data_IF_508554944087
#
_entry.id   IF_508554944087
#
_cell.length_a   1.000
_cell.length_b   1.000
_cell.length_c   1.000
_cell.angle_alpha   90.00
_cell.angle_beta   90.00
_cell.angle_gamma   90.00
#
_symmetry.space_group_name_H-M   'P 1'
#
loop_
_entity.id
_entity.type
_entity.pdbx_description
1 polymer ?
#
# COMPACT_ATOMS: atom_id res chain seq x y z
N UNK A 1 12.60 10.18 30.53
CA UNK A 1 12.45 11.43 29.97
C UNK A 1 11.08 11.29 30.11
N UNK A 2 10.34 12.97 30.41
CA UNK A 2 8.95 12.26 30.30
C UNK A 2 8.41 12.19 28.94
N UNK A 3 7.51 11.25 28.94
CA UNK A 3 6.78 11.40 27.12
C UNK A 3 5.96 12.75 27.11
N UNK A 4 6.33 13.14 25.96
CA UNK A 4 6.22 14.43 25.51
C UNK A 4 5.32 14.58 24.09
N UNK A 5 3.98 14.12 23.75
CA UNK A 5 3.22 14.43 22.56
C UNK A 5 3.62 15.55 21.94
N UNK A 6 3.50 16.46 20.80
CA UNK A 6 3.56 17.66 20.02
C UNK A 6 2.45 17.16 19.36
N UNK A 7 1.81 18.33 18.79
CA UNK A 7 0.52 18.69 17.75
C UNK A 7 1.31 18.23 16.58
N UNK A 8 0.47 18.09 15.33
CA UNK A 8 0.72 17.70 14.02
C UNK A 8 1.33 19.42 13.60
N UNK A 9 0.92 20.15 13.70
CA UNK A 9 0.75 21.53 13.32
C UNK A 9 2.11 21.94 13.45
N UNK A 10 2.77 21.47 15.27
CA UNK A 10 4.06 21.94 15.41
C UNK A 10 4.85 20.77 14.87
N UNK A 11 4.92 20.11 14.56
CA UNK A 11 5.41 18.72 13.49
C UNK A 11 6.02 19.95 12.18
N UNK A 12 5.18 20.06 11.77
CA UNK A 12 5.11 20.82 10.06
C UNK A 12 5.94 22.10 10.47
N UNK A 13 5.49 22.93 11.74
CA UNK A 13 6.35 23.83 12.17
C UNK A 13 7.96 23.62 12.11
N UNK A 14 8.31 22.34 13.43
CA UNK A 14 9.57 22.43 13.48
C UNK A 14 10.59 22.15 12.15
N UNK A 15 10.04 21.47 11.19
CA UNK A 15 10.28 20.60 10.24
C UNK A 15 10.42 21.65 8.63
N UNK A 16 9.85 22.80 8.69
CA UNK A 16 9.66 23.67 8.07
C UNK A 16 10.67 24.38 6.62
N UNK A 17 11.63 24.13 7.29
CA UNK A 17 12.85 24.48 6.25
C UNK A 17 13.61 23.30 6.12
N UNK A 18 13.26 22.02 6.39
CA UNK A 18 13.63 20.77 6.20
C UNK A 18 13.22 20.05 4.79
N UNK A 19 13.66 18.75 4.26
CA UNK A 19 12.80 17.85 3.22
C UNK A 19 12.24 17.23 4.37
N UNK A 20 11.13 16.99 3.63
CA UNK A 20 10.04 16.19 4.24
C UNK A 20 9.45 15.16 3.53
N UNK A 21 9.31 14.42 4.10
CA UNK A 21 8.88 13.02 3.42
C UNK A 21 7.99 12.57 4.72
N UNK A 22 7.09 11.68 3.91
CA UNK A 22 5.89 10.95 4.22
C UNK A 22 6.20 9.32 4.11
N UNK A 23 5.85 8.82 5.49
CA UNK A 23 5.62 7.21 5.43
C UNK A 23 3.92 6.99 6.04
N UNK A 24 2.75 6.61 5.11
CA UNK A 24 1.49 6.45 5.25
C UNK A 24 1.20 4.33 5.87
N UNK A 25 0.90 4.34 6.49
CA UNK A 25 -0.02 3.35 6.84
C UNK A 25 -1.61 3.27 7.20
N UNK A 26 -1.88 2.31 7.43
CA UNK A 26 -3.73 1.40 7.38
C UNK A 26 -4.56 2.67 7.71
N UNK A 27 -3.84 3.57 9.16
CA UNK A 27 -4.25 4.11 10.17
C UNK A 27 -4.65 5.78 8.90
N UNK A 28 -4.19 5.96 7.64
CA UNK A 28 -4.77 6.70 6.72
C UNK A 28 -6.04 6.30 6.41
N UNK A 29 -6.18 5.09 6.47
CA UNK A 29 -7.40 4.40 5.63
C UNK A 29 -8.59 4.51 6.37
N UNK A 30 -8.26 3.76 7.52
CA UNK A 30 -9.03 4.00 9.04
C UNK A 30 -9.86 5.16 9.42
N UNK A 31 -9.42 6.55 9.64
CA UNK A 31 -9.36 7.58 9.59
C UNK A 31 -10.79 7.99 8.23
N UNK A 32 -10.57 7.55 7.37
CA UNK A 32 -11.57 8.10 6.36
C UNK A 32 -12.97 7.04 7.22
N UNK A 33 -12.79 5.84 7.53
CA UNK A 33 -13.70 5.05 7.56
C UNK A 33 -13.27 3.86 8.06
N UNK A 34 -13.10 3.94 10.20
CA UNK A 34 -12.30 2.63 10.39
C UNK A 34 -13.33 1.25 9.96
N UNK A 35 -14.82 0.96 10.38
CA UNK A 35 -15.70 0.12 9.46
C UNK A 35 -14.65 -0.69 8.55
N UNK A 36 -14.33 0.31 7.42
CA UNK A 36 -14.58 -0.62 6.27
C UNK A 36 -13.02 -0.94 5.96
N UNK A 37 -12.00 -0.64 7.23
CA UNK A 37 -10.42 -0.56 6.70
C UNK A 37 -10.01 -1.28 8.35
N UNK A 38 -10.92 -2.12 9.07
CA UNK A 38 -10.20 -2.52 10.07
C UNK A 38 -9.77 -3.75 10.44
N UNK A 39 -10.07 -4.84 9.10
CA UNK A 39 -9.73 -6.17 9.14
C UNK A 39 -8.05 -6.38 9.00
N UNK A 40 -7.35 -7.13 10.00
CA UNK A 40 -6.30 -6.94 9.72
C UNK A 40 -5.90 -7.62 8.35
N UNK A 41 -6.98 -8.42 8.27
CA UNK A 41 -5.98 -9.51 6.97
C UNK A 41 -7.20 -10.05 6.04
N UNK A 42 -6.54 -10.15 4.62
CA UNK A 42 -7.70 -10.21 3.36
C UNK A 42 -8.05 -11.84 4.16
N UNK A 43 -7.42 -12.76 4.27
CA UNK A 43 -8.10 -14.17 5.00
C UNK A 43 -8.97 -13.69 5.90
N UNK A 44 -8.66 -13.03 7.18
CA UNK A 44 -9.58 -12.85 7.96
C UNK A 44 -10.88 -12.05 7.52
N UNK A 45 -11.00 -11.36 6.90
CA UNK A 45 -12.17 -10.80 6.14
C UNK A 45 -13.18 -11.68 5.53
N UNK A 46 -12.20 -12.74 4.66
CA UNK A 46 -13.37 -13.35 3.65
C UNK A 46 -13.69 -14.43 4.84
N UNK A 47 -13.03 -15.11 6.04
CA UNK A 47 -13.43 -15.59 7.04
C UNK A 47 -14.66 -14.92 7.68
N UNK A 48 -14.74 -14.23 8.17
CA UNK A 48 -15.60 -12.69 8.64
C UNK A 48 -16.98 -12.69 7.99
N UNK A 49 -16.61 -12.71 6.83
CA UNK A 49 -17.65 -12.20 5.60
C UNK A 49 -18.26 -14.18 4.79
N UNK A 50 -18.25 -15.19 5.83
CA UNK A 50 -18.38 -16.73 5.52
C UNK A 50 -18.35 -16.86 4.23
N UNK A 51 -17.47 -16.03 3.69
CA UNK A 51 -17.01 -16.61 1.58
C UNK A 51 -16.04 -17.84 2.69
N UNK A 52 -15.13 -18.07 3.12
CA UNK A 52 -14.11 -19.50 3.29
C UNK A 52 -14.57 -19.72 4.45
N UNK A 53 -14.78 -20.66 5.26
CA UNK A 53 -14.81 -21.30 5.98
C UNK A 53 -13.60 -22.28 6.67
N UNK A 54 -13.01 -22.31 8.13
CA UNK A 54 -12.03 -22.77 8.77
C UNK A 54 -11.64 -24.40 8.18
N UNK A 55 -13.02 -24.76 8.07
CA UNK A 55 -13.08 -26.39 7.68
C UNK A 55 -12.62 -26.82 5.73
N UNK A 56 -13.10 -25.73 5.04
CA UNK A 56 -12.83 -25.33 3.68
C UNK A 56 -11.36 -26.18 3.05
N UNK A 57 -11.44 -26.93 2.14
CA UNK A 57 -10.05 -27.25 1.35
C UNK A 57 -9.48 -25.82 1.06
N UNK A 58 -10.08 -24.81 0.33
CA UNK A 58 -9.30 -23.97 0.68
C UNK A 58 -8.11 -22.97 1.51
N UNK A 59 -9.34 -23.03 2.89
CA UNK A 59 -8.67 -22.46 4.00
C UNK A 59 -7.44 -23.36 4.76
N UNK A 60 -7.78 -24.75 4.51
CA UNK A 60 -6.76 -25.46 4.83
C UNK A 60 -5.55 -25.44 3.99
N UNK A 61 -5.45 -25.12 2.28
CA UNK A 61 -4.39 -24.75 1.32
C UNK A 61 -3.41 -23.79 2.09
N UNK A 62 -4.55 -22.59 2.94
CA UNK A 62 -3.33 -21.06 3.18
C UNK A 62 -2.96 -21.63 4.27
N UNK A 63 -3.41 -22.82 5.35
CA UNK A 63 -2.37 -22.78 6.60
C UNK A 63 -1.35 -23.79 6.07
N UNK A 64 -2.04 -25.09 5.58
CA UNK A 64 -0.35 -25.97 4.43
C UNK A 64 0.20 -25.26 3.92
N UNK A 65 0.18 -24.10 3.06
CA UNK A 65 1.35 -23.65 2.48
C UNK A 65 1.79 -22.26 3.31
N UNK A 66 1.49 -22.23 4.66
CA UNK A 66 1.69 -20.96 5.77
C UNK A 66 1.64 -19.90 4.55
N UNK A 67 0.64 -19.83 4.00
CA UNK A 67 0.87 -18.07 3.14
C UNK A 67 -0.68 -17.71 3.47
N UNK A 68 -0.50 -16.36 3.02
CA UNK A 68 -1.78 -15.44 2.83
C UNK A 68 -2.26 -14.97 1.83
N UNK A 69 -1.23 -15.62 0.92
CA UNK A 69 -1.33 -14.46 -0.62
C UNK A 69 -2.34 -15.52 -1.28
N UNK A 70 -3.30 -14.67 -1.64
CA UNK A 70 -4.44 -14.58 -2.38
C UNK A 70 -4.02 -15.59 -3.92
N UNK A 71 -2.75 -14.63 -4.42
CA UNK A 71 -2.42 -15.08 -5.84
C UNK A 71 -1.60 -16.28 -5.93
N UNK A 72 -0.49 -16.55 -4.43
CA UNK A 72 -0.25 -18.06 -4.53
C UNK A 72 -1.21 -19.26 -4.48
N UNK A 73 -2.49 -19.05 -3.63
CA UNK A 73 -3.56 -20.24 -3.31
C UNK A 73 -3.61 -20.40 -4.94
N UNK A 74 -4.40 -19.11 -5.77
CA UNK A 74 -4.98 -19.33 -6.74
C UNK A 74 -4.03 -19.81 -8.19
N UNK A 75 -2.87 -20.18 -7.81
CA UNK A 75 -1.61 -20.54 -8.88
C UNK A 75 -1.66 -21.93 -8.47
N UNK A 76 -1.09 -22.29 -7.26
CA UNK A 76 -1.61 -23.19 -6.77
C UNK A 76 -2.28 -24.37 -7.16
N UNK A 77 -4.12 -24.27 -6.68
CA UNK A 77 -4.95 -24.37 -7.49
C UNK A 77 -5.24 -25.04 -8.99
N UNK A 78 -4.61 -23.82 -9.68
CA UNK A 78 -4.55 -23.89 -10.97
C UNK A 78 -3.25 -24.62 -11.56
N UNK A 79 -2.32 -24.81 -10.98
CA UNK A 79 -1.56 -25.40 -11.56
C UNK A 79 -1.41 -26.90 -11.67
N UNK A 80 -1.96 -26.95 -10.19
CA UNK A 80 -1.89 -28.10 -9.75
C UNK A 80 -3.39 -29.16 -10.46
N UNK A 81 -3.94 -28.60 -10.72
CA UNK A 81 -4.97 -29.30 -11.47
C UNK A 81 -5.02 -28.98 -13.26
N UNK A 82 -4.18 -28.52 -13.44
CA UNK A 82 -3.08 -28.74 -15.13
C UNK A 82 -2.52 -29.87 -14.87
N UNK A 83 -1.49 -30.44 -14.00
CA UNK A 83 -0.52 -31.54 -13.64
C UNK A 83 -1.28 -32.58 -12.99
N UNK A 84 -2.34 -32.50 -12.04
CA UNK A 84 -3.00 -33.98 -12.13
C UNK A 84 -3.71 -33.78 -13.46
N UNK A 85 -4.04 -33.32 -14.02
CA UNK A 85 -4.99 -33.84 -15.30
C UNK A 85 -4.32 -34.17 -16.17
N UNK A 86 -2.83 -33.95 -16.82
CA UNK A 86 -2.00 -34.23 -17.38
C UNK A 86 -1.64 -35.92 -16.44
N UNK A 87 -1.50 -36.20 -15.63
CA UNK A 87 -1.39 -37.64 -14.88
C UNK A 87 -2.37 -38.96 -15.31
N UNK A 88 -3.88 -38.03 -15.43
CA UNK A 88 -4.94 -38.92 -15.85
C UNK A 88 -5.28 -39.48 -14.30
N UNK A 89 -4.88 -38.57 -13.44
CA UNK A 89 -5.36 -38.59 -11.58
C UNK A 89 -6.51 -37.99 -11.17
N UNK A 90 -7.12 -37.04 -12.19
CA UNK A 90 -8.16 -36.04 -11.58
C UNK A 90 -9.22 -36.55 -12.24
N UNK A 91 -10.41 -36.54 -11.59
CA UNK A 91 -11.62 -36.34 -12.13
C UNK A 91 -12.44 -35.32 -12.61
N UNK A 92 -13.34 -35.43 -13.92
CA UNK A 92 -14.12 -34.32 -14.04
C UNK A 92 -14.32 -33.47 -13.06
N UNK A 93 -15.07 -34.18 -11.98
CA UNK A 93 -16.00 -33.33 -10.76
C UNK A 93 -14.73 -32.86 -9.48
N UNK A 94 -13.65 -33.63 -9.44
CA UNK A 94 -12.56 -32.47 -8.53
C UNK A 94 -11.88 -31.53 -9.70
N UNK A 95 -11.89 -31.78 -11.05
CA UNK A 95 -11.24 -30.77 -11.70
C UNK A 95 -12.47 -29.30 -11.73
N UNK A 96 -13.76 -29.60 -11.63
CA UNK A 96 -14.47 -28.73 -11.82
C UNK A 96 -14.53 -28.18 -10.35
N UNK A 97 -14.79 -28.37 -9.09
CA UNK A 97 -14.69 -28.07 -7.77
C UNK A 97 -13.04 -27.10 -7.93
N UNK A 98 -11.98 -27.84 -8.01
CA UNK A 98 -10.98 -26.79 -7.74
C UNK A 98 -10.59 -25.62 -8.52
N UNK A 99 -11.40 -25.60 -9.90
CA UNK A 99 -11.73 -24.26 -10.97
C UNK A 99 -12.28 -23.36 -10.36
N UNK A 100 -13.78 -23.61 -9.69
CA UNK A 100 -14.54 -23.42 -8.60
C UNK A 100 -13.97 -22.20 -7.97
N UNK A 101 -13.25 -23.28 -6.92
CA UNK A 101 -12.62 -22.57 -5.71
C UNK A 101 -11.62 -21.47 -6.26
N UNK A 102 -10.68 -21.78 -7.45
CA UNK A 102 -9.97 -20.78 -7.57
C UNK A 102 -10.84 -19.58 -8.53
N UNK A 103 -11.60 -19.59 -9.07
CA UNK A 103 -12.99 -18.54 -9.20
C UNK A 103 -13.36 -17.88 -8.21
N UNK A 104 -13.86 -18.41 -7.31
CA UNK A 104 -14.33 -18.22 -6.20
C UNK A 104 -13.12 -16.98 -5.22
N UNK A 105 -12.04 -17.82 -5.49
CA UNK A 105 -10.98 -16.73 -4.89
C UNK A 105 -10.57 -15.46 -5.16
N UNK A 106 -10.39 -15.58 -6.77
CA UNK A 106 -10.37 -14.22 -7.44
C UNK A 106 -11.52 -13.45 -7.58
N UNK A 107 -12.98 -13.63 -7.65
CA UNK A 107 -13.77 -13.07 -7.43
C UNK A 107 -13.81 -12.56 -6.33
N UNK A 108 -13.53 -12.87 -5.12
CA UNK A 108 -13.13 -12.33 -3.54
C UNK A 108 -12.48 -11.36 -3.87
N UNK A 109 -11.21 -11.44 -4.14
CA UNK A 109 -10.09 -10.63 -4.15
C UNK A 109 -10.71 -9.11 -4.62
N UNK A 110 -11.48 -9.25 -6.23
CA UNK A 110 -12.15 -8.28 -7.12
C UNK A 110 -13.41 -7.48 -5.77
N UNK A 111 -13.78 -8.00 -4.95
CA UNK A 111 -15.04 -8.33 -4.08
C UNK A 111 -14.55 -7.09 -2.92
N UNK A 112 -13.27 -7.22 -2.66
CA UNK A 112 -12.67 -6.72 -1.53
C UNK A 112 -12.11 -5.17 -2.02
N UNK A 113 -11.10 -5.79 -3.00
CA UNK A 113 -10.79 -4.87 -3.84
C UNK A 113 -11.86 -3.49 -3.82
N UNK A 114 -13.42 -3.73 -4.00
CA UNK A 114 -14.36 -2.51 -4.38
C UNK A 114 -15.27 -2.57 -3.24
N UNK A 115 -15.19 -3.78 -2.17
CA UNK A 115 -16.07 -2.83 -1.09
C UNK A 115 -15.96 -2.46 -0.14
N UNK A 116 -14.57 -2.38 0.35
CA UNK A 116 -13.20 -1.45 1.18
C UNK A 116 -13.30 -0.20 0.53
N UNK A 117 -13.54 0.24 -0.71
CA UNK A 117 -13.42 1.50 -1.57
C UNK A 117 -14.83 1.89 -1.50
N UNK A 118 -15.36 2.95 -1.84
CA UNK A 118 -16.39 3.48 -2.35
C UNK A 118 -16.56 2.86 -3.78
N UNK A 119 -17.12 2.94 -4.41
CA UNK A 119 -17.41 2.34 -5.82
C UNK A 119 -16.23 3.74 -7.38
N UNK A 120 -16.91 4.74 -6.54
CA UNK A 120 -16.37 5.70 -7.21
C UNK A 120 -15.69 6.58 -6.45
N UNK A 121 -14.97 7.82 -7.50
CA UNK A 121 -14.11 8.93 -6.57
C UNK A 121 -14.97 9.83 -6.09
N UNK A 122 -16.33 9.73 -6.53
CA UNK A 122 -17.20 10.80 -6.59
C UNK A 122 -18.11 10.91 -5.50
N UNK A 123 -17.97 9.29 -4.79
CA UNK A 123 -18.88 9.49 -3.57
C UNK A 123 -18.42 9.99 -2.26
N UNK A 124 -16.80 10.06 -2.13
CA UNK A 124 -16.32 10.76 -1.61
C UNK A 124 -16.13 12.66 -1.30
N UNK A 125 -16.54 13.11 -0.70
CA UNK A 125 -16.76 14.84 -0.55
C UNK A 125 -16.01 15.27 -1.06
N UNK A 126 -16.09 16.40 -1.79
CA UNK A 126 -14.72 17.05 -2.33
C UNK A 126 -14.02 18.06 -0.80
N UNK A 127 -14.69 18.34 0.24
CA UNK A 127 -14.24 18.74 1.48
C UNK A 127 -13.03 17.16 2.16
N UNK A 128 -13.62 16.07 2.13
CA UNK A 128 -12.46 15.43 2.52
C UNK A 128 -11.73 14.97 1.93
N UNK A 129 -11.55 15.03 0.60
CA UNK A 129 -10.33 15.36 -0.20
C UNK A 129 -9.46 16.56 0.03
N UNK A 130 -10.04 17.91 0.17
CA UNK A 130 -9.41 19.11 0.20
C UNK A 130 -8.57 18.76 2.00
N UNK A 131 -9.36 18.26 2.59
CA UNK A 131 -8.76 17.59 3.55
C UNK A 131 -7.12 17.11 3.59
N UNK A 132 -7.24 15.47 3.13
CA UNK A 132 -6.20 14.45 2.94
C UNK A 132 -5.57 15.10 1.60
N UNK A 133 -5.80 15.55 0.68
CA UNK A 133 -5.07 16.77 -0.22
C UNK A 133 -3.76 17.73 0.58
N UNK A 134 -4.16 18.39 1.36
CA UNK A 134 -4.24 19.49 2.21
C UNK A 134 -2.65 18.95 3.19
N UNK A 135 -3.17 17.92 3.85
CA UNK A 135 -1.91 16.67 4.49
C UNK A 135 -0.94 16.33 3.38
N UNK A 136 -1.11 15.39 2.10
CA UNK A 136 0.38 15.10 1.85
C UNK A 136 0.55 16.27 0.98
N UNK A 137 0.39 17.53 0.73
CA UNK A 137 1.03 18.32 -0.50
C UNK A 137 2.25 19.15 0.57
N UNK A 138 2.28 18.67 1.38
CA UNK A 138 3.53 19.50 2.09
C UNK A 138 4.63 18.61 2.32
N UNK A 139 4.53 17.11 1.77
CA UNK A 139 5.66 16.56 1.64
C UNK A 139 6.65 16.30 -0.41
N UNK A 140 7.78 16.29 -0.19
CA UNK A 140 8.35 16.14 -1.39
C UNK A 140 8.62 14.69 -1.70
N UNK A 141 8.42 13.23 -1.18
CA UNK A 141 7.94 12.43 -1.36
C UNK A 141 6.76 11.52 -0.31
N UNK A 142 5.92 10.75 -0.80
CA UNK A 142 5.16 9.71 0.03
C UNK A 142 4.95 8.72 -0.36
N UNK A 143 5.26 7.72 0.83
CA UNK A 143 5.55 6.29 0.69
C UNK A 143 3.95 5.44 1.46
N UNK A 144 3.31 5.19 0.96
CA UNK A 144 2.17 4.16 1.50
C UNK A 144 2.35 2.23 1.54
N UNK A 145 1.93 2.36 2.57
CA UNK A 145 2.10 0.81 3.23
C UNK A 145 0.78 0.31 2.96
N UNK A 146 -0.48 1.24 2.11
CA UNK A 146 -2.02 0.45 1.70
C UNK A 146 -2.16 0.11 0.47
N UNK A 147 -2.41 -0.63 0.35
CA UNK A 147 -2.39 -1.35 -1.11
C UNK A 147 -3.97 -0.66 -1.80
N UNK A 148 -4.78 0.11 -0.61
CA UNK A 148 -5.72 0.77 -1.17
C UNK A 148 -5.50 1.98 -2.29
N UNK A 149 -6.95 2.45 -3.04
CA UNK A 149 -7.27 3.24 -4.00
C UNK A 149 -7.27 5.24 -3.38
N UNK A 150 -7.54 5.12 -1.33
CA UNK A 150 -7.60 6.37 -1.21
C UNK A 150 -6.60 7.27 -1.27
N UNK A 151 -4.62 6.80 -1.20
CA UNK A 151 -4.27 7.79 -1.39
C UNK A 151 -3.82 8.01 -2.87
N UNK A 152 -4.09 7.30 -4.19
CA UNK A 152 -4.03 7.26 -5.32
C UNK A 152 -5.19 8.50 -5.93
N UNK A 153 -6.65 8.29 -5.60
CA UNK A 153 -7.28 9.46 -5.60
C UNK A 153 -6.93 11.05 -4.53
N UNK A 154 -6.44 11.09 -3.22
CA UNK A 154 -5.89 11.80 -2.86
C UNK A 154 -4.91 12.35 -3.63
N UNK A 155 -3.95 12.25 -4.56
CA UNK A 155 -2.94 12.51 -5.46
C UNK A 155 -4.02 13.41 -6.66
N UNK A 156 -5.13 12.49 -7.06
CA UNK A 156 -5.56 12.85 -8.40
C UNK A 156 -6.59 14.10 -8.20
N UNK A 157 -6.96 14.43 -6.86
CA UNK A 157 -8.02 15.49 -6.01
C UNK A 157 -6.65 16.54 -5.67
N UNK A 158 -5.66 16.39 -5.62
CA UNK A 158 -4.60 17.41 -5.19
C UNK A 158 -4.32 17.77 -6.76
N UNK A 159 -4.11 17.30 -7.56
CA UNK A 159 -3.88 17.83 -8.88
C UNK A 159 -4.95 18.96 -9.61
N UNK A 160 -6.23 18.24 -9.19
CA UNK A 160 -7.23 18.94 -9.57
C UNK A 160 -7.42 20.36 -8.77
N UNK A 161 -7.50 20.17 -7.80
CA UNK A 161 -7.47 21.20 -6.78
C UNK A 161 -6.04 22.48 -6.84
N UNK A 162 -5.05 22.08 -7.39
CA UNK A 162 -4.03 22.75 -8.26
C UNK A 162 -4.32 23.43 -9.50
N UNK A 163 -4.67 22.75 -10.24
CA UNK A 163 -5.23 23.43 -11.46
C UNK A 163 -6.85 24.27 -11.45
N UNK A 164 -7.52 24.17 -10.52
CA UNK A 164 -8.34 25.01 -9.85
C UNK A 164 -7.41 26.06 -9.15
N UNK A 165 -6.96 26.13 -8.77
CA UNK A 165 -5.81 27.11 -7.85
C UNK A 165 -6.56 27.09 -6.46
N UNK A 166 -7.72 26.36 -5.60
CA UNK A 166 -8.07 25.91 -4.30
C UNK A 166 -6.57 25.14 -3.28
N UNK A 167 -5.74 25.15 -3.71
CA UNK A 167 -4.97 24.58 -3.19
C UNK A 167 -3.56 25.11 -3.71
N UNK A 168 -2.67 25.97 -2.96
CA UNK A 168 -1.55 26.71 -3.21
C UNK A 168 -0.05 25.81 -2.51
N UNK A 169 1.14 25.74 -2.99
CA UNK A 169 2.22 25.99 -2.69
C UNK A 169 2.30 24.34 -2.16
N UNK A 170 2.30 23.46 -3.25
CA UNK A 170 2.53 22.38 -3.05
C UNK A 170 3.53 21.73 -3.10
N UNK A 171 4.69 21.30 -2.11
CA UNK A 171 5.83 20.56 -2.37
C UNK A 171 5.67 19.34 -2.99
N UNK A 172 4.50 18.90 -3.20
CA UNK A 172 4.66 17.72 -4.09
C UNK A 172 3.94 18.16 -5.19
N UNK A 173 4.87 17.68 -6.94
CA UNK A 173 4.53 17.81 -7.73
C UNK A 173 4.22 16.03 -8.29
N UNK A 174 3.06 15.85 -8.38
CA UNK A 174 2.60 14.23 -8.63
C UNK A 174 2.73 13.36 -9.15
N UNK A 175 4.04 12.75 -9.29
CA UNK A 175 4.48 11.14 -9.88
C UNK A 175 4.64 9.97 -9.55
N UNK A 176 3.92 9.16 -9.94
CA UNK A 176 3.93 7.75 -9.41
C UNK A 176 4.54 7.04 -9.82
N UNK A 177 5.84 7.19 -10.80
CA UNK A 177 6.42 6.48 -11.96
C UNK A 177 6.44 5.69 -12.90
N UNK A 178 4.39 5.74 -13.24
CA UNK A 178 4.20 5.38 -14.46
C UNK A 178 4.03 6.55 -15.05
N UNK A 179 4.77 6.32 -16.67
CA UNK A 179 4.39 7.20 -18.12
C UNK A 179 4.13 6.31 -19.28
N UNK A 180 3.43 6.68 -20.54
CA UNK A 180 3.05 6.33 -21.25
C UNK A 180 4.01 6.21 -22.28
N UNK A 181 4.96 4.92 -22.56
CA UNK A 181 5.42 4.62 -23.72
C UNK A 181 4.89 4.56 -24.88
N UNK A 182 3.35 4.01 -24.99
CA UNK A 182 2.88 3.53 -26.06
C UNK A 182 1.32 5.09 -26.82
N UNK A 183 2.14 5.50 -26.36
CA UNK A 183 1.17 7.50 -27.05
C UNK A 183 -0.03 7.13 -27.16
N UNK A 184 -0.60 6.44 -25.93
CA UNK A 184 -2.07 6.26 -25.49
C UNK A 184 -3.08 4.92 -26.72
N UNK A 185 -2.12 4.47 -27.15
CA UNK A 185 -2.51 2.72 -27.34
C UNK A 185 -2.73 1.59 -26.69
N UNK A 186 -2.90 2.15 -25.31
CA UNK A 186 -3.18 0.95 -24.63
C UNK A 186 -3.93 1.56 -23.36
N UNK A 187 -4.63 0.90 -22.87
CA UNK A 187 -5.66 1.17 -21.74
C UNK A 187 -4.96 1.34 -20.00
N UNK A 188 -3.23 1.65 -20.17
CA UNK A 188 -3.20 0.89 -19.42
C UNK A 188 -1.79 2.39 -19.29
N UNK A 189 -1.01 2.53 -18.52
CA UNK A 189 0.68 3.13 -18.52
C UNK A 189 1.64 2.21 -17.53
N UNK A 190 3.17 2.38 -18.14
CA UNK A 190 4.25 1.12 -17.90
C UNK A 190 4.88 1.79 -16.68
N UNK A 191 5.74 1.24 -15.92
CA UNK A 191 6.50 1.17 -14.99
C UNK A 191 7.81 2.16 -15.47
N UNK A 192 8.51 3.47 -15.54
CA UNK A 192 9.60 3.61 -16.16
C UNK A 192 10.69 3.21 -15.15
N UNK A 193 11.13 2.19 -14.74
CA UNK A 193 12.29 1.34 -14.17
C UNK A 193 13.65 2.60 -14.01
N UNK A 194 14.00 2.96 -15.77
CA UNK A 194 14.57 3.67 -16.00
C UNK A 194 14.96 5.08 -16.12
N UNK A 195 14.16 5.60 -14.94
CA UNK A 195 14.65 7.19 -15.41
C UNK A 195 13.19 8.30 -15.18
N UNK A 196 11.55 7.37 -15.38
CA UNK A 196 10.93 8.39 -14.27
C UNK A 196 10.98 9.04 -12.95
N UNK A 197 10.48 10.56 -13.02
CA UNK A 197 10.24 11.19 -12.20
C UNK A 197 9.33 10.02 -11.19
N UNK A 198 9.68 9.74 -9.88
CA UNK A 198 8.63 9.16 -9.01
C UNK A 198 8.75 10.09 -7.83
N UNK A 199 7.75 10.53 -7.03
CA UNK A 199 7.06 10.67 -5.96
C UNK A 199 6.37 10.08 -4.82
N UNK A 200 5.27 9.34 -5.30
CA UNK A 200 4.67 8.52 -4.81
C UNK A 200 5.05 7.24 -5.16
N UNK A 201 4.70 6.04 -3.95
CA UNK A 201 5.80 5.26 -3.79
C UNK A 201 4.88 4.05 -3.01
N UNK A 202 4.22 3.06 -3.63
CA UNK A 202 3.30 1.83 -3.56
C UNK A 202 4.07 0.91 -2.78
N UNK A 203 4.83 0.45 -1.40
CA UNK A 203 6.16 0.21 -1.01
C UNK A 203 5.16 -1.70 -1.09
N UNK A 204 3.52 -1.72 -0.66
CA UNK A 204 3.48 -2.77 -0.75
C UNK A 204 1.93 -2.83 -1.68
N UNK A 205 2.95 -2.44 -2.56
CA UNK A 205 1.61 -2.64 -4.25
C UNK A 205 0.51 -1.57 -4.23
N UNK A 206 -0.73 -1.51 -4.61
CA UNK A 206 -1.42 -0.99 -5.12
C UNK A 206 -2.63 -1.77 -5.93
N UNK A 207 -4.01 -1.83 -5.65
CA UNK A 207 -4.98 -2.12 -6.10
C UNK A 207 -4.95 -1.83 -7.51
N UNK A 208 -4.30 -1.07 -8.07
CA UNK A 208 -4.06 -0.10 -9.86
C UNK A 208 -3.54 -0.81 -10.36
N UNK A 209 -2.45 -1.49 -9.69
CA UNK A 209 -0.90 -1.75 -10.24
C UNK A 209 -0.72 -3.23 -10.45
N UNK A 210 -0.51 -3.65 -11.53
CA UNK A 210 -0.64 -5.52 -11.50
C UNK A 210 0.73 -5.15 -12.79
N UNK A 211 0.79 -6.71 -12.38
CA UNK A 211 2.25 -7.44 -12.76
C UNK A 211 2.21 -8.17 -14.33
N UNK A 212 2.21 -7.65 -15.35
CA UNK A 212 1.85 -8.63 -16.63
C UNK A 212 3.37 -9.43 -16.99
N UNK A 213 4.57 -9.62 -16.23
CA UNK A 213 5.67 -10.59 -16.24
C UNK A 213 6.39 -9.98 -17.06
N UNK A 214 5.89 -9.33 -18.18
CA UNK A 214 7.49 -8.72 -18.94
C UNK A 214 6.91 -7.12 -18.59
N UNK A 215 5.91 -6.85 -17.96
CA UNK A 215 6.26 -5.23 -17.42
C UNK A 215 5.37 -5.14 -16.70
N UNK A 216 5.43 -3.58 -15.65
CA UNK A 216 4.68 -3.41 -14.64
C UNK A 216 3.63 -2.47 -14.73
N UNK A 217 2.42 -2.67 -15.09
CA UNK A 217 1.37 -1.62 -15.69
C UNK A 217 0.12 -1.19 -14.15
N UNK A 218 -0.26 -0.30 -14.64
CA UNK A 218 -0.65 0.92 -13.69
C UNK A 218 -2.11 0.85 -14.88
N UNK A 219 -3.29 0.53 -14.03
CA UNK A 219 -4.35 0.58 -15.07
C UNK A 219 -5.22 2.10 -14.68
N UNK A 220 -5.81 2.74 -15.86
CA UNK A 220 -5.71 4.03 -15.62
C UNK A 220 -7.26 4.27 -16.24
N UNK A 221 -8.39 5.13 -15.42
CA UNK A 221 -9.43 5.37 -15.55
C UNK A 221 -10.16 6.06 -17.15
N UNK A 222 -9.18 7.44 -17.09
CA UNK A 222 -8.75 8.13 -18.11
C UNK A 222 -8.95 7.57 -19.82
N UNK A 223 -8.36 6.64 -19.93
CA UNK A 223 -8.05 5.95 -21.06
C UNK A 223 -9.39 5.15 -21.63
N UNK A 224 -10.04 4.54 -20.52
CA UNK A 224 -10.90 3.23 -20.87
C UNK A 224 -12.51 3.38 -20.20
N UNK A 225 -12.71 4.49 -19.98
CA UNK A 225 -13.36 4.98 -19.00
C UNK A 225 -14.76 3.88 -18.50
N UNK A 226 -13.43 2.38 -18.11
CA UNK A 226 -14.04 1.38 -17.40
C UNK A 226 -13.68 1.53 -15.74
N UNK A 227 -14.68 1.68 -15.09
CA UNK A 227 -14.22 1.18 -13.73
C UNK A 227 -12.84 1.15 -13.64
N UNK A 228 -12.18 0.75 -12.27
CA UNK A 228 -10.72 0.34 -11.83
C UNK A 228 -11.34 -1.23 -11.01
N UNK A 229 -12.30 -1.07 -11.05
CA UNK A 229 -13.17 -2.91 -11.03
C UNK A 229 -13.04 -3.47 -11.94
N UNK A 230 -14.12 -3.20 -12.88
CA UNK A 230 -14.06 -3.79 -14.22
C UNK A 230 -12.89 -4.11 -14.60
N UNK A 231 -11.96 -3.05 -14.82
CA UNK A 231 -10.71 -3.17 -15.31
C UNK A 231 -9.94 -4.58 -14.28
N UNK A 232 -9.53 -4.45 -13.16
CA UNK A 232 -9.09 -5.35 -12.73
C UNK A 232 -9.77 -6.44 -12.37
N UNK A 233 -10.98 -6.79 -12.71
CA UNK A 233 -11.90 -8.08 -13.17
C UNK A 233 -11.29 -8.48 -14.83
N UNK A 234 -11.02 -7.77 -15.31
CA UNK A 234 -10.73 -8.21 -16.62
C UNK A 234 -9.42 -8.56 -16.37
N UNK A 235 -8.25 -7.99 -15.55
CA UNK A 235 -6.99 -8.41 -15.55
C UNK A 235 -7.01 -9.76 -14.92
N UNK A 236 -7.55 -10.20 -13.60
CA UNK A 236 -7.62 -11.30 -13.12
C UNK A 236 -8.29 -12.28 -13.85
N UNK A 237 -8.75 -12.20 -14.76
CA UNK A 237 -9.29 -13.05 -15.90
C UNK A 237 -8.60 -13.35 -16.93
N UNK A 238 -7.19 -12.92 -16.77
CA UNK A 238 -6.00 -13.05 -17.93
C UNK A 238 -5.20 -13.65 -16.94
N UNK A 239 -5.04 -13.68 -16.03
CA UNK A 239 -4.17 -14.27 -14.82
C UNK A 239 -2.93 -13.02 -14.53
N UNK A 240 -3.57 -11.61 -14.59
CA UNK A 240 -2.84 -10.62 -14.30
C UNK A 240 -3.21 -9.99 -13.31
N UNK A 241 -2.69 -10.04 -12.03
CA UNK A 241 -2.96 -10.26 -10.63
C UNK A 241 -2.07 -8.77 -10.20
N UNK A 242 -3.25 -8.05 -9.46
CA UNK A 242 -2.85 -6.52 -8.81
C UNK A 242 -1.20 -6.87 -7.58
N UNK A 243 -0.56 -5.85 -7.96
CA UNK A 243 1.00 -6.11 -7.35
C UNK A 243 0.07 -5.48 -6.02
N UNK A 244 0.26 -6.84 -4.55
CA UNK A 244 0.10 -6.29 -3.29
C UNK A 244 0.78 -7.20 -2.76
N UNK A 245 1.62 -6.45 -1.55
CA UNK A 245 1.81 -7.57 -0.50
C UNK A 245 0.85 -7.81 0.58
N UNK A 246 0.39 -9.37 0.69
CA UNK A 246 -0.39 -9.67 1.29
C UNK A 246 0.21 -9.93 2.72
N UNK A 247 -0.42 -9.76 3.59
CA UNK A 247 0.30 -10.38 4.64
C UNK A 247 0.66 -11.59 4.60
N UNK A 248 1.83 -12.27 5.86
CA UNK A 248 2.62 -12.64 6.30
C UNK A 248 3.42 -12.58 7.11
N UNK A 249 4.89 -12.93 6.91
CA UNK A 249 5.84 -12.87 8.09
C UNK A 249 6.64 -11.62 7.19
N UNK A 250 7.34 -10.69 8.19
CA UNK A 250 8.31 -9.80 7.32
C UNK A 250 9.84 -10.62 6.69
N UNK A 251 9.51 -11.63 6.84
CA UNK A 251 10.11 -12.25 5.65
C UNK A 251 10.01 -12.25 3.94
N UNK A 252 9.13 -13.55 4.27
CA UNK A 252 7.38 -13.67 3.07
C UNK A 252 7.58 -12.14 2.53
N UNK A 253 6.85 -10.85 3.09
CA UNK A 253 6.66 -9.58 2.83
C UNK A 253 8.45 -9.36 1.96
N UNK A 254 9.19 -9.31 2.55
CA UNK A 254 10.64 -8.70 2.16
C UNK A 254 10.86 -9.37 0.62
N UNK A 255 10.70 -11.03 0.57
CA UNK A 255 11.10 -12.10 -0.53
C UNK A 255 9.99 -11.39 -1.65
N UNK A 256 8.87 -10.87 -1.37
CA UNK A 256 8.06 -10.77 -2.39
C UNK A 256 8.55 -8.96 -2.66
N UNK A 257 8.70 -8.33 -1.91
CA UNK A 257 9.48 -6.50 -2.36
C UNK A 257 10.71 -7.31 -2.95
N UNK A 258 12.01 -7.96 -2.83
CA UNK A 258 13.28 -7.89 -3.53
C UNK A 258 12.78 -8.59 -4.98
N UNK A 259 11.64 -9.63 -4.93
CA UNK A 259 11.41 -10.23 -6.11
C UNK A 259 10.85 -9.57 -7.35
N UNK A 260 10.02 -8.33 -6.93
CA UNK A 260 9.12 -7.42 -8.21
C UNK A 260 10.46 -6.40 -7.99
N UNK A 261 9.89 -5.64 -9.57
CA UNK A 261 11.41 -4.64 -9.66
C UNK A 261 10.30 -3.61 -8.86
N UNK A 262 9.47 -3.50 -9.05
CA UNK A 262 8.11 -1.96 -8.44
C UNK A 262 8.05 -2.12 -7.24
N UNK A 263 7.89 -2.83 -6.23
CA UNK A 263 8.06 -3.07 -5.10
C UNK A 263 9.73 -2.70 -4.52
N UNK A 264 10.63 -3.70 -5.03
CA UNK A 264 12.12 -3.57 -4.37
C UNK A 264 12.49 -2.01 -4.87
N UNK A 265 11.95 -1.46 -6.09
CA UNK A 265 12.37 0.20 -6.62
C UNK A 265 12.10 1.29 -4.98
N UNK A 266 10.44 0.66 -4.91
CA UNK A 266 10.37 1.92 -3.72
C UNK A 266 10.84 1.40 -2.57
N UNK A 267 11.28 0.34 -2.45
CA UNK A 267 11.99 -0.34 -1.23
C UNK A 267 13.21 0.58 -1.00
N UNK A 268 13.77 0.80 -2.66
CA UNK A 268 15.27 1.07 -2.71
C UNK A 268 15.11 2.57 -1.72
N UNK A 269 14.08 2.99 -2.84
CA UNK A 269 13.92 4.68 -2.74
C UNK A 269 13.71 5.17 -1.04
N UNK A 270 12.72 3.82 -0.24
CA UNK A 270 12.73 4.51 1.14
C UNK A 270 14.01 4.59 1.81
N UNK A 271 14.89 3.30 1.34
CA UNK A 271 16.27 3.10 1.87
C UNK A 271 17.17 4.17 1.33
N UNK A 272 16.67 4.83 0.47
CA UNK A 272 17.81 6.03 0.13
C UNK A 272 17.54 7.38 -0.24
N UNK A 273 16.03 7.46 1.00
CA UNK A 273 15.77 9.18 1.33
C UNK A 273 16.58 9.69 2.08
N UNK A 274 16.66 11.21 1.75
CA UNK A 274 16.89 12.58 2.61
C UNK A 274 18.31 12.84 2.48
N UNK A 275 18.29 13.88 3.25
CA UNK A 275 19.99 14.33 3.30
C UNK A 275 19.99 15.17 4.99
N UNK A 276 21.01 15.71 4.89
CA UNK A 276 21.51 16.31 6.70
C UNK A 276 19.96 17.34 7.46
N UNK A 277 19.03 17.52 6.50
CA UNK A 277 18.60 18.17 6.74
C UNK A 277 17.60 17.97 6.41
N UNK A 278 16.77 16.92 6.66
CA UNK A 278 15.55 16.20 6.17
C UNK A 278 14.55 15.37 7.37
N UNK A 279 13.28 15.15 7.34
CA UNK A 279 12.55 14.70 8.74
C UNK A 279 11.51 13.83 7.55
N UNK A 280 11.19 12.39 8.44
CA UNK A 280 10.50 11.42 7.84
C UNK A 280 9.03 11.99 9.21
N UNK A 281 8.07 11.81 8.31
CA UNK A 281 6.73 12.14 9.12
C UNK A 281 6.18 10.68 8.81
N UNK A 282 5.53 9.77 10.04
CA UNK A 282 4.93 8.23 9.88
C UNK A 282 4.04 8.30 10.39
N UNK A 283 2.34 8.54 9.44
CA UNK A 283 1.03 8.36 10.10
C UNK A 283 0.31 7.05 9.90
N UNK A 284 -0.36 6.71 10.78
CA UNK A 284 -1.55 5.38 10.60
C UNK A 284 -0.75 4.31 10.86
N UNK A 285 0.76 3.89 11.57
CA UNK A 285 1.09 2.78 11.57
C UNK A 285 1.95 2.99 12.72
N UNK A 286 2.36 1.87 13.47
CA UNK A 286 3.23 1.40 14.46
C UNK A 286 4.34 0.50 14.06
N UNK A 287 4.45 0.60 12.97
CA UNK A 287 5.39 -0.58 12.01
C UNK A 287 5.78 -1.88 12.92
N UNK A 288 4.39 -2.61 12.97
CA UNK A 288 4.02 -3.62 13.78
C UNK A 288 5.42 -4.94 13.52
N UNK A 289 5.65 -6.35 14.24
CA UNK A 289 6.68 -7.02 13.55
C UNK A 289 6.49 -7.65 12.36
N UNK A 290 5.62 -7.59 11.57
CA UNK A 290 5.16 -8.04 9.98
C UNK A 290 6.42 -6.29 9.05
N UNK A 291 6.28 -5.60 9.50
CA UNK A 291 6.90 -4.83 9.23
C UNK A 291 8.40 -4.30 9.40
N UNK A 292 8.89 -5.12 9.88
CA UNK A 292 10.62 -4.95 10.37
C UNK A 292 11.84 -4.16 8.93
N UNK A 293 11.27 -4.87 8.20
CA UNK A 293 11.98 -4.96 6.56
C UNK A 293 11.88 -2.92 6.77
N UNK A 294 10.20 -2.59 7.04
CA UNK A 294 10.42 -0.95 6.96
C UNK A 294 10.89 -0.29 7.44
N UNK A 295 11.12 -0.82 8.99
CA UNK A 295 12.25 0.12 10.24
C UNK A 295 13.37 -0.11 9.65
N UNK A 296 13.95 -1.43 8.97
CA UNK A 296 15.86 -1.83 8.31
C UNK A 296 15.32 -0.51 7.18
N UNK A 297 14.45 -0.26 6.38
CA UNK A 297 14.88 0.67 5.34
C UNK A 297 14.81 2.19 5.94
N UNK A 298 14.06 2.84 6.65
CA UNK A 298 14.33 3.37 7.28
C UNK A 298 15.38 3.71 8.17
N UNK A 299 16.09 3.02 8.92
CA UNK A 299 17.20 3.46 9.51
C UNK A 299 18.30 3.70 8.45
N UNK A 300 18.32 2.91 7.45
CA UNK A 300 19.38 2.88 6.03
C UNK A 300 19.04 3.98 5.60
N UNK A 301 18.37 5.10 5.60
CA UNK A 301 18.26 6.29 5.09
C UNK A 301 19.00 6.98 5.61
N UNK A 302 18.77 8.71 4.87
CA UNK A 302 19.73 9.51 4.78
C UNK A 302 19.07 10.70 6.15
N UNK A 303 17.41 10.80 6.53
CA UNK A 303 16.74 11.30 7.22
C UNK A 303 17.60 11.73 8.69
N UNK A 304 17.23 12.77 9.17
CA UNK A 304 18.13 13.21 10.44
C UNK A 304 17.33 12.88 11.78
N UNK A 305 15.83 13.32 11.17
CA UNK A 305 14.69 13.46 12.25
C UNK A 305 13.53 12.65 11.85
N UNK A 306 13.07 11.43 13.22
CA UNK A 306 11.68 11.05 12.24
C UNK A 306 10.29 11.14 13.55
N UNK A 307 9.55 11.71 12.74
CA UNK A 307 8.42 11.78 13.50
C UNK A 307 7.34 11.03 13.27
N UNK A 308 6.54 9.77 14.67
CA UNK A 308 5.66 8.75 14.29
C UNK A 308 4.89 9.47 15.25
N UNK A 309 3.32 9.12 14.84
CA UNK A 309 2.34 9.45 15.31
C UNK A 309 1.75 8.33 15.86
N UNK A 310 1.10 8.60 17.21
CA UNK A 310 0.70 7.84 18.02
C UNK A 310 -0.29 8.27 19.22
N UNK A 311 -1.15 7.58 19.43
CA UNK A 311 -2.14 7.84 20.30
C UNK A 311 -1.88 8.22 21.79
N UNK A 312 -1.24 7.37 22.81
CA UNK A 312 -0.54 7.45 24.01
C UNK A 312 0.98 6.60 24.41
N UNK A 313 1.17 7.23 25.28
CA UNK A 313 2.87 6.53 26.03
C UNK A 313 2.67 4.91 25.68
N UNK A 314 1.55 4.53 25.53
CA UNK A 314 2.29 2.52 25.53
C UNK A 314 2.32 2.70 23.89
N UNK A 315 1.89 3.00 22.91
CA UNK A 315 2.29 2.60 21.84
C UNK A 315 3.52 3.43 21.34
N UNK A 316 3.82 4.48 22.07
CA UNK A 316 5.62 4.87 22.21
C UNK A 316 6.44 3.89 22.56
N UNK A 317 6.06 3.41 23.23
CA UNK A 317 6.89 2.28 24.26
C UNK A 317 7.21 1.04 23.29
N UNK A 318 6.32 1.10 22.61
CA UNK A 318 6.38 -0.20 21.01
C UNK A 318 7.71 0.50 20.03
N UNK A 319 8.50 1.51 19.85
CA UNK A 319 9.76 2.18 19.48
C UNK A 319 10.88 1.97 20.09
N UNK A 320 10.94 1.40 21.25
CA UNK A 320 12.11 1.48 22.14
C UNK A 320 13.26 0.90 21.49
N UNK A 321 12.90 -0.33 21.27
CA UNK A 321 14.26 -0.76 20.30
C UNK A 321 14.34 -0.12 19.14
N UNK A 322 13.48 0.36 18.76
CA UNK A 322 14.13 1.70 17.25
C UNK A 322 14.93 2.33 17.28
N UNK A 323 13.83 3.58 18.68
CA UNK A 323 15.24 4.52 19.37
C UNK A 323 16.14 3.68 19.27
N UNK A 324 16.70 2.71 20.61
CA UNK A 324 17.82 2.54 20.58
C UNK A 324 18.81 2.36 19.30
N UNK A 325 18.28 1.74 18.26
CA UNK A 325 18.92 1.22 16.79
C UNK A 325 18.87 2.85 16.07
N UNK A 326 18.40 3.49 16.18
CA UNK A 326 18.31 4.74 15.53
C UNK A 326 19.72 5.51 16.44
N UNK A 327 19.42 5.73 17.41
CA UNK A 327 20.51 6.23 18.24
C UNK A 327 22.01 5.66 18.33
N UNK A 328 22.38 4.18 17.41
CA UNK A 328 23.48 3.74 17.64
C UNK A 328 24.15 4.23 16.36
N UNK A 329 23.69 4.23 15.47
CA UNK A 329 23.99 4.79 14.37
C UNK A 329 25.27 6.02 14.40
N UNK A 330 25.96 5.33 13.21
CA UNK A 330 27.12 6.09 12.91
C UNK A 330 26.68 7.82 12.65
N UNK A 331 25.55 8.08 11.88
CA UNK A 331 24.74 9.48 11.92
C UNK A 331 23.24 8.74 12.91
N UNK A 332 23.45 9.06 14.02
CA UNK A 332 22.13 9.07 14.76
C UNK A 332 20.76 9.85 14.31
N UNK A 333 19.75 9.10 14.73
CA UNK A 333 18.54 9.69 13.83
C UNK A 333 18.13 9.90 15.04
N UNK A 334 17.48 11.11 15.43
CA UNK A 334 16.61 11.59 16.49
C UNK A 334 15.03 11.24 16.05
N UNK A 335 13.99 10.77 17.21
CA UNK A 335 12.43 10.03 16.90
C UNK A 335 12.10 11.14 18.17
N UNK A 336 11.28 10.99 17.28
CA UNK A 336 10.03 12.24 18.21
C UNK A 336 8.83 11.36 17.95
N UNK A 337 7.68 11.86 19.10
CA UNK A 337 6.00 11.33 18.81
C UNK A 337 5.46 12.54 19.01
N UNK A 338 4.18 12.46 18.21
CA UNK A 338 3.20 13.17 18.03
C UNK A 338 1.96 12.67 17.65
N UNK A 339 0.23 13.46 18.31
CA UNK A 339 -0.40 13.12 18.56
C UNK A 339 -1.02 12.89 17.25
N UNK A 340 -1.32 11.84 16.68
CA UNK A 340 -1.80 11.58 15.24
C UNK A 340 -3.10 12.00 15.24
N UNK A 341 -4.09 12.47 16.37
CA UNK A 341 -5.29 13.11 15.86
C UNK A 341 -5.43 14.14 15.63
N UNK A 342 -4.59 14.94 15.92
CA UNK A 342 -4.54 16.41 15.44
C UNK A 342 -3.86 16.62 13.66
N UNK A 343 -3.63 15.52 13.31
CA UNK A 343 -3.79 15.76 11.61
C UNK A 343 -4.48 15.77 10.55
N UNK A 344 -5.77 15.62 11.47
CA UNK A 344 -6.96 15.80 10.75
C UNK A 344 -7.26 15.29 9.45
N UNK A 345 -6.81 13.87 9.29
CA UNK A 345 -6.46 13.88 7.55
C UNK A 345 -7.53 13.99 6.59
N UNK A 346 -9.09 13.42 7.07
CA UNK A 346 -10.26 13.05 6.14
C UNK A 346 -11.06 14.25 6.88
N UNK A 347 -10.84 15.22 7.85
CA UNK A 347 -11.93 16.09 8.26
C UNK A 347 -11.35 17.32 8.98
#
# INVERSE_FOLDING_TARGET
>A
MSFKMIDYNDVLKAIREQKKYLLIGNGFSMAFNSARFSFTSLLDNAIDRGLITKESPIYKIFTQFDTKDFEEVVKLLETSTKVLKTYGVLSKIDEKKILDDSKSLKKYLVDVITNNHPDKITEISDDKFFNSANFIKNFEKVYTLNYDLLLYWSCIKLQSFIEEKRIKDSALDISDGFYDPHEQTTDYVVFGNDGASQNIYFLHGGLHIFDKKSEIIKNTYSRTDKSLKEQTLENLNKDIYPIFVSEGTSEQKKAKIIHNAYLNHCYKSLASIGTQNSSLVIFGTLLKRNDIHIRKAILKSKVTSIYIGVSNEDEAKEFDDFIEQSSKLKKAKKVYFYDYKTAKVWR
#
